data_IF_924226105707
#
_entry.id   IF_924226105707
#
_cell.length_a   1.000
_cell.length_b   1.000
_cell.length_c   1.000
_cell.angle_alpha   90.00
_cell.angle_beta   90.00
_cell.angle_gamma   90.00
#
_symmetry.space_group_name_H-M   'P 1'
#
loop_
_entity.id
_entity.type
_entity.pdbx_description
1 polymer ?
#
# COMPACT_ATOMS: atom_id res chain seq x y z
N UNK A 1 -16.05 7.64 -4.54
CA UNK A 1 -17.02 7.29 -3.83
C UNK A 1 -18.06 8.88 -4.29
N UNK A 2 -17.76 10.03 -3.23
CA UNK A 2 -18.36 11.89 -3.59
C UNK A 2 -18.00 12.02 -4.99
N UNK A 3 -16.64 11.56 -5.63
CA UNK A 3 -16.19 12.09 -7.50
C UNK A 3 -17.45 11.47 -8.01
N UNK A 4 -17.35 10.08 -8.03
CA UNK A 4 -18.20 9.03 -8.85
C UNK A 4 -19.58 9.11 -8.65
N UNK A 5 -20.38 9.36 -7.85
CA UNK A 5 -21.69 9.95 -7.04
C UNK A 5 -22.20 10.89 -7.35
N UNK A 6 -21.57 11.92 -7.11
CA UNK A 6 -22.47 13.22 -6.90
C UNK A 6 -21.48 14.40 -8.08
N UNK A 7 -20.01 14.32 -8.34
CA UNK A 7 -19.37 14.75 -9.15
C UNK A 7 -19.45 14.47 -10.29
N UNK A 8 -19.25 13.46 -10.94
CA UNK A 8 -19.07 13.07 -12.13
C UNK A 8 -20.49 13.18 -12.88
N UNK A 9 -21.53 12.96 -12.55
CA UNK A 9 -22.91 13.08 -12.94
C UNK A 9 -23.34 14.54 -13.51
N UNK A 10 -22.56 15.54 -12.66
CA UNK A 10 -22.42 16.94 -13.17
C UNK A 10 -21.75 17.41 -14.11
N UNK A 11 -20.75 16.44 -14.89
CA UNK A 11 -19.80 16.77 -15.56
C UNK A 11 -19.88 15.74 -17.21
N UNK A 12 -20.62 14.67 -16.76
CA UNK A 12 -20.88 13.63 -17.86
C UNK A 12 -22.27 13.51 -17.93
N UNK A 13 -23.09 14.00 -18.88
CA UNK A 13 -24.45 13.53 -18.83
C UNK A 13 -24.43 12.65 -20.34
N UNK A 14 -25.60 11.88 -19.97
CA UNK A 14 -25.97 10.77 -21.21
C UNK A 14 -27.63 10.88 -21.54
N UNK A 15 -27.52 11.55 -22.90
CA UNK A 15 -28.74 11.15 -23.54
C UNK A 15 -28.52 10.20 -24.84
N UNK A 16 -30.41 9.88 -24.94
CA UNK A 16 -30.33 8.90 -25.55
C UNK A 16 -30.41 9.35 -27.60
N UNK A 17 -30.24 10.64 -27.34
CA UNK A 17 -30.25 11.20 -28.53
C UNK A 17 -28.86 11.60 -29.26
N UNK A 18 -27.77 12.05 -28.32
CA UNK A 18 -26.23 12.29 -28.57
C UNK A 18 -25.12 11.49 -27.71
N UNK A 19 -25.48 10.54 -26.96
CA UNK A 19 -24.52 9.81 -26.35
C UNK A 19 -24.31 10.59 -25.31
N UNK A 20 -22.77 10.57 -24.44
CA UNK A 20 -22.06 11.43 -23.31
C UNK A 20 -22.00 12.50 -24.22
N UNK A 21 -22.37 13.43 -23.34
CA UNK A 21 -21.59 14.98 -23.45
C UNK A 21 -20.67 15.37 -21.88
N UNK A 22 -19.84 16.04 -22.45
CA UNK A 22 -19.26 16.47 -21.15
C UNK A 22 -19.42 18.01 -21.00
N UNK A 23 -19.65 18.61 -19.55
CA UNK A 23 -19.94 19.70 -19.49
C UNK A 23 -18.64 20.06 -18.79
N UNK A 24 -17.81 20.94 -19.45
CA UNK A 24 -16.59 21.76 -19.24
C UNK A 24 -16.76 23.13 -18.35
N UNK A 25 -17.75 23.12 -18.30
CA UNK A 25 -18.53 24.66 -17.56
C UNK A 25 -18.31 24.24 -16.33
N UNK A 26 -19.11 22.94 -16.16
CA UNK A 26 -20.08 22.71 -15.04
C UNK A 26 -18.48 21.78 -14.17
N UNK A 27 -17.86 21.49 -14.74
CA UNK A 27 -15.89 20.73 -14.48
C UNK A 27 -15.24 21.96 -13.58
N UNK A 28 -15.45 22.81 -14.02
CA UNK A 28 -14.57 24.11 -13.97
C UNK A 28 -14.96 24.31 -12.91
N UNK A 29 -16.44 25.26 -12.72
CA UNK A 29 -17.25 25.58 -11.41
C UNK A 29 -17.51 24.77 -10.36
N UNK A 30 -16.99 23.36 -10.46
CA UNK A 30 -17.19 22.33 -9.41
C UNK A 30 -15.70 22.42 -8.50
N UNK A 31 -14.59 23.32 -8.96
CA UNK A 31 -13.50 23.08 -8.74
C UNK A 31 -13.12 22.06 -7.35
N UNK A 32 -12.85 21.14 -7.98
CA UNK A 32 -12.77 19.73 -7.17
C UNK A 32 -11.60 19.69 -7.27
N UNK A 33 -10.56 20.43 -7.82
CA UNK A 33 -8.79 20.50 -7.36
C UNK A 33 -9.11 21.59 -5.98
N UNK A 34 -9.46 22.46 -6.11
CA UNK A 34 -9.93 23.38 -4.69
C UNK A 34 -10.39 22.29 -3.27
N UNK A 35 -11.68 21.86 -3.60
CA UNK A 35 -12.21 21.81 -2.74
C UNK A 35 -12.00 20.17 -2.14
N UNK A 36 -11.46 19.30 -3.00
CA UNK A 36 -10.78 18.08 -2.24
C UNK A 36 -9.41 18.21 -1.89
N UNK A 37 -8.72 19.24 -2.60
CA UNK A 37 -7.39 19.30 -2.20
C UNK A 37 -6.88 19.92 -0.59
N UNK A 38 -7.81 20.36 0.37
CA UNK A 38 -7.85 20.36 1.73
C UNK A 38 -7.90 18.95 2.25
N UNK A 39 -8.85 18.21 1.63
CA UNK A 39 -8.64 16.93 2.37
C UNK A 39 -7.47 15.81 2.20
N UNK A 40 -6.81 15.93 0.78
CA UNK A 40 -6.00 15.50 0.65
C UNK A 40 -4.40 15.87 0.82
N UNK A 41 -4.20 17.38 1.41
CA UNK A 41 -3.03 17.84 1.68
C UNK A 41 -3.04 18.35 3.55
N UNK A 42 -4.08 19.17 3.81
CA UNK A 42 -4.20 18.98 4.97
C UNK A 42 -4.42 17.92 6.38
N UNK A 43 -5.44 17.09 6.05
CA UNK A 43 -5.61 16.06 6.76
C UNK A 43 -4.25 15.28 7.06
N UNK A 44 -3.31 15.00 5.73
CA UNK A 44 -1.80 13.97 6.08
C UNK A 44 -1.21 14.87 6.75
N UNK A 45 -0.76 16.33 5.88
CA UNK A 45 0.21 16.95 6.99
C UNK A 45 -0.45 17.49 7.97
N UNK A 46 -1.35 17.30 8.57
CA UNK A 46 -1.67 17.74 10.15
C UNK A 46 -1.21 16.23 10.90
N UNK A 47 -1.63 15.31 10.23
CA UNK A 47 -1.13 13.80 11.19
C UNK A 47 0.16 14.01 10.78
N UNK A 48 1.04 14.35 9.54
CA UNK A 48 2.51 14.02 9.64
C UNK A 48 2.81 15.14 10.99
N UNK A 49 2.52 16.42 11.24
CA UNK A 49 2.64 17.31 12.25
C UNK A 49 2.31 16.45 13.19
N UNK A 50 1.50 16.08 13.76
CA UNK A 50 1.17 15.58 15.21
C UNK A 50 1.97 14.28 15.16
N UNK A 51 2.39 13.57 14.29
CA UNK A 51 3.13 12.00 14.40
C UNK A 51 4.86 12.67 14.82
N UNK A 52 5.28 13.73 13.76
CA UNK A 52 6.86 14.56 14.76
C UNK A 52 6.65 15.21 15.65
N UNK A 53 5.70 15.59 16.21
CA UNK A 53 5.14 16.41 17.59
C UNK A 53 5.07 15.31 18.61
N UNK A 54 4.36 14.44 18.46
CA UNK A 54 4.17 13.07 19.61
C UNK A 54 5.73 12.31 19.00
N UNK A 55 6.80 12.12 18.28
CA UNK A 55 8.26 11.92 18.53
C UNK A 55 8.95 12.65 19.39
N UNK A 56 8.72 13.80 19.75
CA UNK A 56 9.29 14.74 20.73
C UNK A 56 9.30 13.88 22.34
N UNK A 57 8.38 13.20 22.57
CA UNK A 57 7.59 12.82 23.45
C UNK A 57 8.58 10.92 23.50
N UNK A 58 8.96 10.46 22.43
CA UNK A 58 9.27 9.02 22.34
C UNK A 58 10.32 9.20 23.16
N UNK A 59 11.26 8.01 23.28
CA UNK A 59 12.79 7.50 24.07
C UNK A 59 13.61 7.78 22.73
N UNK A 60 14.59 8.27 22.82
CA UNK A 60 15.58 8.67 22.40
C UNK A 60 16.01 7.07 21.08
N UNK A 61 15.91 6.29 21.07
CA UNK A 61 15.98 4.91 20.74
C UNK A 61 15.06 4.68 19.89
N UNK A 62 13.72 5.35 20.27
CA UNK A 62 12.42 5.29 18.97
C UNK A 62 12.59 6.47 17.87
N UNK A 63 12.52 7.41 18.23
CA UNK A 63 12.49 8.72 17.99
C UNK A 63 13.40 9.37 16.63
N UNK A 64 14.48 8.70 16.93
CA UNK A 64 15.47 8.95 15.11
C UNK A 64 14.31 7.99 14.03
N UNK A 65 13.80 6.82 14.55
CA UNK A 65 13.04 6.02 13.48
C UNK A 65 11.85 6.48 13.11
N UNK A 66 10.80 7.43 14.04
CA UNK A 66 9.70 8.52 14.14
C UNK A 66 10.21 9.85 13.12
N UNK A 67 11.28 10.40 13.41
CA UNK A 67 11.96 11.54 12.65
C UNK A 67 12.03 10.82 11.05
N UNK A 68 12.51 10.02 10.75
CA UNK A 68 12.83 9.06 10.02
C UNK A 68 11.76 8.74 8.72
N UNK A 69 10.21 8.05 10.09
CA UNK A 69 9.44 7.75 9.08
C UNK A 69 8.69 9.39 8.76
N UNK A 70 8.88 10.29 9.49
CA UNK A 70 7.97 11.88 9.36
C UNK A 70 9.05 12.78 8.09
N UNK A 71 10.25 12.37 8.11
CA UNK A 71 10.89 12.85 6.87
C UNK A 71 10.63 11.72 5.56
N UNK A 72 10.64 10.58 5.24
CA UNK A 72 9.97 10.10 4.44
C UNK A 72 8.57 10.39 3.87
N UNK A 73 7.51 10.58 5.15
CA UNK A 73 6.18 10.99 5.02
C UNK A 73 6.22 12.55 3.80
N UNK A 74 7.18 13.27 4.63
CA UNK A 74 7.38 14.35 4.15
C UNK A 74 7.75 14.74 2.62
N UNK A 75 8.98 13.94 2.25
CA UNK A 75 9.31 13.75 1.02
C UNK A 75 8.30 13.01 0.06
N UNK A 76 7.65 12.17 0.13
CA UNK A 76 6.24 11.67 -0.25
C UNK A 76 5.06 12.50 -0.67
N UNK A 77 5.13 13.30 0.60
CA UNK A 77 4.36 14.59 0.12
C UNK A 77 4.82 15.71 -0.63
N UNK A 78 6.06 15.64 -0.57
CA UNK A 78 6.89 17.36 -1.26
C UNK A 78 6.84 16.77 -2.85
N UNK A 79 6.96 15.77 -2.98
CA UNK A 79 7.18 14.92 -4.84
C UNK A 79 5.98 14.94 -5.07
N UNK A 80 4.59 14.33 -4.37
CA UNK A 80 3.18 14.21 -4.54
C UNK A 80 2.70 15.71 -5.17
N UNK A 81 2.66 16.46 -4.27
CA UNK A 81 2.29 17.88 -4.83
C UNK A 81 3.47 18.42 -5.69
N UNK A 82 4.61 18.24 -6.06
CA UNK A 82 5.28 18.96 -6.99
C UNK A 82 4.79 17.92 -8.32
N UNK A 83 4.66 17.17 -8.44
CA UNK A 83 3.91 16.36 -9.43
C UNK A 83 2.23 17.22 -9.85
N UNK A 84 1.60 17.03 -8.70
CA UNK A 84 0.14 17.02 -9.02
C UNK A 84 -0.44 18.63 -8.75
N UNK A 85 0.43 19.53 -8.25
CA UNK A 85 -0.59 20.50 -8.32
C UNK A 85 -0.01 21.15 -9.79
N UNK A 86 1.38 21.07 -10.22
CA UNK A 86 1.58 21.39 -11.88
C UNK A 86 0.77 20.94 -13.17
N UNK A 87 0.58 19.62 -12.99
CA UNK A 87 -0.04 19.08 -13.94
C UNK A 87 -1.62 19.35 -13.64
N UNK A 88 -2.35 19.65 -12.31
CA UNK A 88 -3.47 19.61 -12.28
C UNK A 88 -3.74 21.60 -13.23
N UNK A 89 -2.65 22.43 -12.60
CA UNK A 89 -3.20 23.48 -12.98
C UNK A 89 -3.24 23.75 -14.39
N UNK A 90 -1.77 22.83 -14.85
CA UNK A 90 -2.18 22.77 -16.22
C UNK A 90 -3.53 22.06 -17.16
N UNK A 91 -3.51 21.26 -16.83
CA UNK A 91 -5.32 20.26 -17.22
C UNK A 91 -6.07 21.66 -17.06
N UNK A 92 -6.39 22.65 -15.97
CA UNK A 92 -7.55 23.19 -15.90
C UNK A 92 -7.19 24.36 -16.83
N UNK A 93 -6.10 24.97 -17.02
CA UNK A 93 -5.98 26.05 -18.09
C UNK A 93 -5.97 25.59 -19.46
N UNK A 94 -5.36 24.39 -19.99
CA UNK A 94 -5.30 24.22 -21.54
C UNK A 94 -6.39 23.80 -22.04
N UNK A 95 -7.02 25.09 -22.50
CA UNK A 95 -8.01 24.85 -23.74
C UNK A 95 -8.26 24.05 -24.66
N UNK A 96 -7.01 23.37 -24.83
CA UNK A 96 -6.77 22.68 -26.00
C UNK A 96 -7.58 21.51 -26.01
N UNK A 97 -7.85 20.48 -24.77
CA UNK A 97 -8.52 19.14 -24.81
C UNK A 97 -10.14 19.20 -25.56
N UNK A 98 -10.02 18.82 -27.14
CA UNK A 98 -11.39 18.50 -27.54
C UNK A 98 -12.34 17.87 -26.72
N UNK A 99 -13.75 18.32 -27.13
CA UNK A 99 -14.65 17.47 -26.39
C UNK A 99 -14.63 16.67 -26.51
N UNK A 100 -14.73 16.24 -27.54
CA UNK A 100 -14.83 14.69 -27.78
C UNK A 100 -14.21 13.68 -26.94
N UNK A 101 -12.10 14.10 -26.97
CA UNK A 101 -11.05 14.11 -26.52
C UNK A 101 -11.65 13.97 -24.99
N UNK A 102 -11.69 14.60 -23.87
CA UNK A 102 -12.50 14.99 -22.95
C UNK A 102 -13.66 14.03 -22.54
N UNK A 103 -14.70 13.78 -23.22
CA UNK A 103 -15.48 12.76 -23.20
C UNK A 103 -15.13 11.35 -23.35
N UNK A 104 -13.84 11.26 -23.80
CA UNK A 104 -13.77 9.35 -24.33
C UNK A 104 -12.48 9.22 -23.04
N UNK A 105 -11.59 10.36 -22.59
CA UNK A 105 -10.73 10.53 -21.02
C UNK A 105 -11.76 10.42 -19.95
N UNK A 106 -12.63 10.98 -19.64
CA UNK A 106 -13.93 10.74 -18.40
C UNK A 106 -14.50 9.38 -18.74
N UNK A 107 -15.32 8.83 -19.98
CA UNK A 107 -15.53 7.78 -19.86
C UNK A 107 -14.98 6.17 -19.65
N UNK A 108 -13.71 6.99 -20.09
CA UNK A 108 -12.79 5.69 -19.95
C UNK A 108 -12.58 5.73 -18.24
N UNK A 109 -12.09 6.39 -17.83
CA UNK A 109 -11.96 6.96 -16.09
C UNK A 109 -13.01 6.36 -15.26
N UNK A 110 -14.17 6.89 -16.20
CA UNK A 110 -15.67 6.03 -15.12
C UNK A 110 -15.35 4.87 -15.42
N UNK A 111 -15.45 4.18 -16.59
CA UNK A 111 -15.55 2.59 -16.43
C UNK A 111 -14.60 1.74 -15.97
N UNK A 112 -12.93 2.48 -15.69
CA UNK A 112 -12.47 1.68 -15.02
C UNK A 112 -12.56 2.19 -13.07
N UNK A 113 -13.34 3.29 -12.92
CA UNK A 113 -13.56 3.34 -11.55
C UNK A 113 -14.94 3.50 -10.88
N UNK A 114 -15.86 3.49 -11.74
CA UNK A 114 -17.19 3.56 -11.38
C UNK A 114 -18.11 1.68 -11.89
N UNK A 115 -17.13 1.31 -12.75
CA UNK A 115 -17.48 -0.52 -12.64
C UNK A 115 -17.01 -1.32 -11.58
N UNK A 116 -16.10 -1.39 -10.70
CA UNK A 116 -16.27 -2.43 -9.74
C UNK A 116 -16.24 -1.60 -8.67
N UNK A 117 -17.12 -0.86 -7.78
CA UNK A 117 -17.29 -0.13 -6.94
C UNK A 117 -17.04 -1.52 -5.66
N UNK A 118 -17.71 -2.10 -5.69
CA UNK A 118 -18.41 -3.03 -4.91
C UNK A 118 -16.59 -4.11 -4.20
N UNK A 119 -16.08 -4.63 -5.29
CA UNK A 119 -14.81 -5.48 -5.54
C UNK A 119 -14.09 -4.21 -5.00
N UNK A 120 -13.67 -3.45 -5.10
CA UNK A 120 -12.63 -1.78 -4.74
C UNK A 120 -12.98 -1.97 -3.46
N UNK A 121 -14.00 -1.23 -2.73
CA UNK A 121 -14.81 -1.76 -1.57
C UNK A 121 -13.78 -2.64 -0.20
N UNK A 122 -14.59 -4.09 -0.76
CA UNK A 122 -14.03 -4.95 -0.43
C UNK A 122 -12.39 -5.43 -0.44
N UNK A 123 -11.82 -5.17 -1.30
CA UNK A 123 -10.59 -4.90 -1.14
C UNK A 123 -10.14 -3.87 -0.19
N UNK A 124 -10.27 -2.83 -0.32
CA UNK A 124 -9.35 -1.87 0.55
C UNK A 124 -9.71 -1.59 2.04
N UNK A 125 -11.12 -1.55 2.16
CA UNK A 125 -11.50 -2.01 3.92
C UNK A 125 -10.86 -2.48 4.52
N UNK A 126 -11.08 -4.08 3.83
CA UNK A 126 -9.86 -5.11 4.68
C UNK A 126 -8.68 -4.76 4.76
N UNK A 127 -7.81 -4.28 3.34
CA UNK A 127 -6.23 -3.67 3.49
C UNK A 127 -6.12 -3.05 4.50
N UNK A 128 -6.51 -1.77 4.79
CA UNK A 128 -7.07 -0.90 5.77
C UNK A 128 -6.73 -1.64 7.26
N UNK A 129 -7.62 -2.08 7.50
CA UNK A 129 -7.30 -3.04 8.74
C UNK A 129 -6.40 -3.82 9.36
N UNK A 130 -6.39 -4.29 8.04
CA UNK A 130 -4.80 -5.12 7.81
C UNK A 130 -3.27 -4.24 7.99
N UNK A 131 -3.28 -3.22 7.34
CA UNK A 131 -2.20 -2.23 7.69
C UNK A 131 -1.93 -1.29 9.19
N UNK A 132 -3.17 -1.29 9.65
CA UNK A 132 -3.45 -0.13 10.86
C UNK A 132 -3.07 -1.19 12.07
N UNK A 133 -3.65 -2.80 11.68
CA UNK A 133 -4.00 -3.71 13.03
C UNK A 133 -2.88 -4.35 12.94
N UNK A 134 -1.97 -4.75 11.95
CA UNK A 134 -0.71 -5.48 11.51
C UNK A 134 0.05 -4.90 12.45
N UNK A 135 0.85 -3.41 12.97
CA UNK A 135 2.31 -3.28 14.10
C UNK A 135 1.95 -3.63 15.52
N UNK A 136 0.14 -4.02 15.56
CA UNK A 136 0.19 -4.48 17.38
C UNK A 136 0.68 -5.96 17.00
N UNK A 137 0.37 -6.63 16.35
CA UNK A 137 0.74 -7.76 15.81
C UNK A 137 2.86 -8.37 16.32
N UNK A 138 3.37 -7.25 15.80
CA UNK A 138 4.74 -7.27 16.67
C UNK A 138 5.15 -6.60 17.45
N UNK A 139 4.62 -6.08 18.17
CA UNK A 139 4.56 -5.38 19.87
C UNK A 139 4.74 -6.67 20.54
N UNK A 140 6.06 -6.87 21.19
CA UNK A 140 6.29 -7.70 22.00
C UNK A 140 5.50 -7.36 23.52
N UNK A 141 5.55 -6.15 23.68
CA UNK A 141 4.60 -5.32 24.86
C UNK A 141 3.30 -5.62 25.09
N UNK A 142 1.98 -5.10 23.83
CA UNK A 142 0.78 -5.40 23.46
C UNK A 142 0.76 -6.72 23.54
N UNK A 143 1.66 -8.02 23.05
CA UNK A 143 1.11 -9.35 23.23
C UNK A 143 1.46 -10.01 25.06
N UNK A 144 2.48 -9.40 25.58
CA UNK A 144 2.77 -10.00 26.79
C UNK A 144 1.47 -9.26 28.05
N UNK A 145 1.30 -8.26 27.60
CA UNK A 145 0.20 -7.43 28.74
C UNK A 145 -1.14 -7.71 28.39
N UNK A 146 -1.45 -8.11 26.78
CA UNK A 146 -2.90 -8.19 26.45
C UNK A 146 -2.96 -9.30 25.57
N UNK A 147 -3.00 -10.65 26.19
CA UNK A 147 -2.15 -11.72 24.88
C UNK A 147 -3.99 -12.26 24.11
N UNK A 148 -5.07 -12.27 24.80
CA UNK A 148 -6.30 -12.28 24.39
C UNK A 148 -6.78 -11.46 22.74
N UNK A 149 -6.43 -10.06 23.62
CA UNK A 149 -6.79 -9.73 22.17
C UNK A 149 -5.64 -9.38 21.05
N UNK A 150 -4.27 -9.65 21.59
CA UNK A 150 -3.20 -10.11 20.67
C UNK A 150 -3.68 -10.90 19.51
N UNK A 151 -4.42 -12.26 20.35
CA UNK A 151 -5.22 -13.54 19.77
C UNK A 151 -6.45 -13.08 18.80
N UNK A 152 -7.58 -12.45 19.28
CA UNK A 152 -8.53 -11.63 18.46
C UNK A 152 -8.20 -11.02 17.37
N UNK A 153 -7.17 -9.52 17.39
CA UNK A 153 -6.30 -9.05 16.00
C UNK A 153 -5.87 -10.07 15.60
N UNK A 154 -5.51 -11.13 15.99
CA UNK A 154 -4.64 -12.32 15.16
C UNK A 154 -5.39 -12.52 13.73
N UNK A 155 -7.10 -12.93 14.57
CA UNK A 155 -7.95 -13.65 13.54
C UNK A 155 -8.46 -12.35 12.59
N UNK A 156 -8.79 -11.28 13.33
CA UNK A 156 -9.56 -10.40 12.36
C UNK A 156 -8.40 -9.82 11.19
N UNK A 157 -7.28 -9.70 11.22
CA UNK A 157 -5.76 -10.17 10.42
C UNK A 157 -5.53 -11.04 9.29
N UNK A 158 -6.08 -11.91 9.93
CA UNK A 158 -6.01 -13.73 9.02
C UNK A 158 -7.53 -13.00 7.87
N UNK A 159 -8.59 -12.65 8.54
CA UNK A 159 -9.73 -12.92 7.86
C UNK A 159 -9.30 -11.70 6.74
N UNK A 160 -9.36 -10.39 7.14
CA UNK A 160 -8.67 -9.14 6.56
C UNK A 160 -8.07 -9.46 5.34
N UNK A 161 -7.01 -10.39 5.79
CA UNK A 161 -5.84 -10.37 4.75
C UNK A 161 -6.34 -11.36 4.05
N UNK A 162 -6.72 -12.57 4.11
CA UNK A 162 -7.30 -13.29 3.08
C UNK A 162 -8.47 -13.08 1.95
N UNK A 163 -9.04 -11.75 2.69
CA UNK A 163 -10.14 -11.22 1.63
C UNK A 163 -9.75 -10.53 0.77
N UNK A 164 -8.19 -9.42 1.49
CA UNK A 164 -7.23 -8.76 0.42
C UNK A 164 -6.82 -9.53 -0.67
N UNK A 165 -6.34 -10.50 -0.17
CA UNK A 165 -5.60 -11.38 -1.06
C UNK A 165 -6.25 -11.83 -2.40
N UNK A 166 -7.49 -12.55 -1.68
CA UNK A 166 -8.44 -13.21 -2.70
C UNK A 166 -8.91 -11.98 -3.91
N UNK A 167 -9.41 -10.72 -3.23
CA UNK A 167 -10.08 -10.04 -3.94
C UNK A 167 -9.06 -9.18 -5.15
N UNK A 168 -7.65 -9.08 -4.52
CA UNK A 168 -6.33 -8.32 -5.10
C UNK A 168 -6.57 -9.63 -6.34
N UNK A 169 -6.92 -10.79 -6.55
CA UNK A 169 -6.87 -11.95 -7.74
C UNK A 169 -7.72 -11.49 -8.85
N UNK A 170 -8.78 -11.51 -7.58
CA UNK A 170 -10.17 -11.52 -9.27
C UNK A 170 -9.96 -10.29 -9.33
N UNK A 171 -9.35 -9.06 -8.78
CA UNK A 171 -8.53 -7.61 -9.61
C UNK A 171 -7.97 -8.30 -10.55
N UNK A 172 -6.72 -8.42 -10.53
CA UNK A 172 -5.75 -8.73 -11.61
C UNK A 172 -6.37 -9.42 -12.86
N UNK A 173 -7.10 -10.49 -13.14
CA UNK A 173 -7.85 -10.58 -13.61
C UNK A 173 -8.99 -9.91 -14.44
N UNK A 174 -10.32 -9.82 -13.18
CA UNK A 174 -11.10 -8.97 -13.81
C UNK A 174 -11.23 -7.32 -13.79
N UNK A 175 -10.03 -6.67 -13.74
CA UNK A 175 -10.14 -5.46 -14.11
C UNK A 175 -9.49 -5.09 -14.92
N UNK A 176 -8.90 -4.11 -15.61
CA UNK A 176 -7.98 -3.37 -17.27
C UNK A 176 -7.16 -2.57 -16.04
N UNK A 177 -5.89 -3.34 -16.29
CA UNK A 177 -4.54 -3.19 -15.39
C UNK A 177 -3.87 -1.70 -16.61
N UNK A 178 -3.49 -0.70 -15.84
CA UNK A 178 -2.82 0.13 -16.70
C UNK A 178 -1.40 -0.09 -16.99
N UNK A 179 -0.77 -1.26 -16.75
CA UNK A 179 0.61 -1.16 -17.09
C UNK A 179 0.21 -2.93 -17.79
N UNK A 180 -1.52 -2.75 -18.36
CA UNK A 180 -1.60 -4.25 -19.22
C UNK A 180 -0.87 -5.78 -18.67
N UNK A 181 -0.65 -6.62 -19.41
CA UNK A 181 -0.20 -8.21 -18.31
C UNK A 181 1.00 -8.03 -17.72
N UNK A 182 1.79 -7.27 -17.64
CA UNK A 182 3.23 -7.31 -17.01
C UNK A 182 2.51 -6.97 -15.54
N UNK A 183 1.56 -5.28 -15.51
CA UNK A 183 1.28 -5.12 -14.15
C UNK A 183 0.45 -6.18 -13.80
N UNK A 184 -0.47 -6.98 -14.54
CA UNK A 184 -1.33 -7.97 -14.19
C UNK A 184 -0.62 -9.11 -13.25
N UNK A 185 0.73 -9.74 -14.21
CA UNK A 185 1.35 -10.62 -13.89
C UNK A 185 1.93 -10.62 -12.16
N UNK A 186 2.29 -9.25 -12.40
CA UNK A 186 3.35 -8.49 -10.90
C UNK A 186 2.00 -9.12 -9.37
N UNK A 187 1.12 -8.17 -9.96
CA UNK A 187 -0.40 -8.09 -9.19
C UNK A 187 -0.80 -9.41 -8.86
N UNK A 188 -0.58 -10.37 -9.51
CA UNK A 188 -0.87 -11.64 -9.01
C UNK A 188 0.28 -12.71 -8.60
N UNK A 189 0.89 -12.71 -8.48
CA UNK A 189 2.30 -13.04 -7.84
C UNK A 189 2.27 -12.49 -6.41
N UNK A 190 1.92 -11.25 -6.21
CA UNK A 190 1.55 -10.45 -5.16
C UNK A 190 0.91 -11.03 -4.39
N UNK A 191 -0.28 -11.25 -4.68
CA UNK A 191 -1.75 -11.80 -4.43
C UNK A 191 -1.43 -13.34 -3.70
N UNK A 192 -0.46 -14.50 -4.35
CA UNK A 192 -0.55 -16.16 -4.69
C UNK A 192 0.36 -15.68 -3.67
N UNK A 193 1.75 -15.09 -3.65
CA UNK A 193 2.76 -15.12 -2.29
C UNK A 193 2.13 -14.44 -1.10
N UNK A 194 1.34 -13.26 -1.40
CA UNK A 194 0.64 -13.14 0.04
C UNK A 194 -0.31 -14.02 0.87
N UNK A 195 -0.87 -14.39 -0.03
CA UNK A 195 -1.89 -15.55 0.19
C UNK A 195 -1.15 -16.61 0.88
N UNK A 196 -0.26 -17.08 0.29
CA UNK A 196 0.60 -18.32 0.45
C UNK A 196 1.14 -18.31 1.82
N UNK A 197 2.31 -17.00 2.19
CA UNK A 197 2.56 -16.41 3.23
C UNK A 197 1.43 -16.37 4.87
N UNK A 198 0.48 -15.98 4.39
CA UNK A 198 -0.80 -16.22 5.53
C UNK A 198 -1.20 -17.36 5.80
N UNK A 199 -1.43 -18.75 4.57
CA UNK A 199 -1.61 -19.57 4.74
C UNK A 199 -0.66 -20.53 5.75
N UNK A 200 0.48 -20.41 5.31
CA UNK A 200 1.80 -20.69 6.01
C UNK A 200 1.84 -20.49 7.78
N UNK A 201 1.84 -18.92 7.83
CA UNK A 201 1.82 -18.77 9.57
C UNK A 201 0.39 -19.28 9.57
N UNK A 202 -0.60 -19.16 9.08
CA UNK A 202 -1.99 -20.01 10.36
C UNK A 202 -1.60 -21.33 10.50
N UNK A 203 -0.94 -22.58 9.69
CA UNK A 203 -0.57 -23.84 9.21
C UNK A 203 0.65 -23.61 10.98
N UNK A 204 1.31 -23.14 10.51
CA UNK A 204 2.55 -22.44 11.73
C UNK A 204 2.04 -22.61 13.00
N UNK A 205 1.31 -21.58 13.19
CA UNK A 205 0.28 -21.04 14.85
C UNK A 205 -1.05 -22.35 15.43
N UNK A 206 -1.17 -22.63 14.07
CA UNK A 206 -2.25 -24.68 14.02
C UNK A 206 -1.39 -25.31 14.90
N UNK A 207 -0.19 -25.55 14.41
CA UNK A 207 1.41 -26.03 14.89
C UNK A 207 1.91 -25.75 15.96
N UNK A 208 1.17 -25.23 16.56
CA UNK A 208 2.53 -24.39 17.94
C UNK A 208 3.39 -23.96 17.44
N UNK A 209 3.90 -24.01 15.97
CA UNK A 209 5.01 -23.21 15.48
C UNK A 209 5.54 -21.86 15.64
N UNK A 210 5.66 -21.07 16.59
CA UNK A 210 5.45 -19.85 17.21
C UNK A 210 6.43 -19.40 16.49
N UNK A 211 7.83 -19.45 16.62
CA UNK A 211 8.78 -18.83 15.35
C UNK A 211 8.36 -18.48 13.84
N UNK A 212 7.99 -19.80 13.66
CA UNK A 212 8.05 -19.94 12.02
C UNK A 212 6.54 -19.64 11.71
N UNK A 213 4.93 -19.65 12.71
CA UNK A 213 4.31 -18.12 12.46
C UNK A 213 4.89 -16.90 12.06
N UNK A 214 5.79 -16.34 13.01
CA UNK A 214 6.14 -14.76 13.34
C UNK A 214 6.63 -14.63 11.73
N UNK A 215 7.53 -15.59 11.20
CA UNK A 215 8.79 -15.37 10.18
C UNK A 215 7.28 -15.39 8.89
N UNK A 216 6.55 -16.31 8.80
CA UNK A 216 5.23 -16.16 7.46
C UNK A 216 4.27 -14.84 8.11
N UNK A 217 4.03 -14.16 8.95
CA UNK A 217 3.63 -13.31 9.36
C UNK A 217 4.47 -12.37 8.84
N UNK A 218 5.53 -11.77 9.09
CA UNK A 218 6.45 -10.75 8.94
C UNK A 218 6.42 -10.86 7.25
N UNK A 219 6.68 -11.44 6.42
CA UNK A 219 7.14 -12.05 5.00
C UNK A 219 5.09 -11.40 3.96
N UNK A 220 4.16 -12.17 5.15
CA UNK A 220 2.99 -11.18 4.68
C UNK A 220 2.68 -9.99 4.79
N UNK A 221 3.05 -9.54 6.33
CA UNK A 221 2.47 -8.22 6.45
C UNK A 221 3.92 -7.29 5.44
N UNK A 222 4.94 -7.39 5.48
CA UNK A 222 5.62 -6.97 4.56
C UNK A 222 5.57 -6.46 2.75
N UNK A 223 5.10 -7.70 2.69
CA UNK A 223 4.27 -7.55 1.06
C UNK A 223 3.08 -6.89 0.75
N UNK A 224 2.03 -6.75 1.83
CA UNK A 224 0.85 -6.19 2.19
C UNK A 224 1.50 -4.57 2.09
N UNK A 225 2.88 -3.89 2.92
CA UNK A 225 2.88 -2.68 3.03
C UNK A 225 3.80 -2.48 1.62
N UNK A 226 4.19 -3.18 0.77
CA UNK A 226 4.93 -3.09 -0.51
C UNK A 226 4.13 -1.96 -1.44
N UNK A 227 2.86 -1.86 -1.21
CA UNK A 227 2.08 -1.23 -2.21
C UNK A 227 2.16 0.38 -1.15
N UNK A 228 2.30 0.85 0.00
CA UNK A 228 2.59 2.21 0.61
C UNK A 228 4.05 2.57 -0.76
N UNK A 229 4.66 1.83 -0.84
CA UNK A 229 6.18 2.07 -1.18
C UNK A 229 6.00 1.82 -3.07
N UNK A 230 5.11 1.23 -3.30
CA UNK A 230 4.99 1.11 -4.98
C UNK A 230 4.45 2.77 -5.47
N UNK A 231 3.42 3.37 -4.52
CA UNK A 231 3.11 4.71 -4.74
C UNK A 231 4.08 5.88 -5.14
N UNK A 232 5.19 6.28 -3.64
CA UNK A 232 6.29 6.86 -4.81
C UNK A 232 7.35 6.41 -5.84
N UNK A 233 7.29 5.13 -6.25
CA UNK A 233 7.77 4.67 -7.36
C UNK A 233 7.44 5.11 -8.56
N UNK A 234 5.89 4.68 -8.42
CA UNK A 234 4.88 4.96 -9.78
C UNK A 234 5.29 6.61 -9.98
N UNK A 235 4.86 7.28 -8.69
CA UNK A 235 5.15 9.08 -8.81
C UNK A 235 6.16 9.76 -9.30
N UNK A 236 7.15 8.96 -9.37
CA UNK A 236 8.82 9.12 -9.48
C UNK A 236 8.89 8.85 -11.18
N UNK A 237 8.29 8.07 -11.72
CA UNK A 237 8.25 7.50 -13.25
C UNK A 237 7.32 7.91 -13.58
N UNK A 238 6.42 8.69 -12.88
CA UNK A 238 5.51 9.79 -13.72
C UNK A 238 6.21 11.23 -13.76
N UNK A 239 6.78 11.50 -12.88
CA UNK A 239 7.63 12.51 -12.71
C UNK A 239 8.85 12.78 -13.66
N UNK A 240 9.36 11.53 -14.06
CA UNK A 240 10.54 11.61 -15.10
C UNK A 240 10.57 10.65 -16.57
N UNK A 241 9.08 10.67 -16.46
CA UNK A 241 8.35 10.10 -18.16
C UNK A 241 8.86 11.24 -18.72
N UNK A 242 9.08 12.19 -18.94
CA UNK A 242 9.00 13.26 -20.52
C UNK A 242 10.42 13.34 -20.87
N UNK A 243 11.64 12.85 -19.97
CA UNK A 243 12.99 12.46 -20.05
C UNK A 243 13.11 11.03 -20.43
N UNK A 244 12.57 10.26 -19.78
CA UNK A 244 12.76 8.88 -20.44
C UNK A 244 11.83 8.28 -21.31
N UNK A 245 10.78 8.67 -21.80
CA UNK A 245 9.83 8.35 -22.58
C UNK A 245 8.87 7.33 -22.52
N UNK A 246 9.04 7.23 -21.18
CA UNK A 246 8.47 5.60 -20.64
C UNK A 246 6.91 6.06 -20.41
N UNK A 247 5.85 5.47 -20.99
CA UNK A 247 4.28 5.14 -20.72
C UNK A 247 3.83 4.68 -19.44
N UNK A 248 2.88 4.85 -18.77
CA UNK A 248 2.23 4.52 -17.61
C UNK A 248 2.28 2.92 -17.95
N UNK A 249 1.94 2.70 -19.21
CA UNK A 249 1.74 1.32 -19.71
C UNK A 249 2.73 0.10 -19.35
N UNK A 250 4.37 0.60 -19.55
CA UNK A 250 5.86 -0.01 -19.69
C UNK A 250 5.93 0.05 -17.67
N UNK A 251 5.65 1.69 -16.99
CA UNK A 251 6.36 1.46 -16.14
C UNK A 251 5.72 0.80 -14.27
N UNK A 252 4.31 0.67 -14.63
CA UNK A 252 3.58 0.35 -13.57
C UNK A 252 3.83 -0.75 -13.22
N UNK A 253 3.63 -2.34 -14.10
CA UNK A 253 4.50 -3.07 -13.49
C UNK A 253 6.08 -3.47 -12.93
N UNK A 254 6.68 -2.67 -14.07
CA UNK A 254 7.99 -2.25 -13.44
C UNK A 254 8.01 -2.20 -11.96
N UNK A 255 7.11 -0.98 -11.78
CA UNK A 255 7.16 -0.87 -10.29
C UNK A 255 6.35 -1.88 -9.28
N UNK A 256 5.73 -2.43 -9.48
CA UNK A 256 5.43 -3.23 -8.56
C UNK A 256 6.31 -4.10 -8.05
N UNK A 257 6.79 -4.77 -9.21
CA UNK A 257 8.38 -5.39 -9.18
C UNK A 257 9.09 -5.16 -8.27
N UNK A 258 9.57 -3.91 -8.33
CA UNK A 258 10.68 -3.38 -7.47
C UNK A 258 9.91 -3.38 -6.08
N UNK A 259 8.53 -2.70 -5.70
CA UNK A 259 7.96 -3.21 -4.55
C UNK A 259 8.46 -4.44 -4.17
N UNK A 260 7.92 -5.30 -4.95
CA UNK A 260 7.65 -7.14 -4.20
C UNK A 260 8.72 -7.30 -3.45
N UNK A 261 10.33 -6.78 -4.99
CA UNK A 261 11.47 -7.48 -4.22
C UNK A 261 12.27 -6.22 -3.63
N UNK A 262 11.80 -5.64 -2.90
CA UNK A 262 11.99 -4.43 -2.05
C UNK A 262 11.68 -4.96 -0.66
N UNK A 263 10.18 -5.28 -0.61
CA UNK A 263 9.59 -5.68 0.48
C UNK A 263 9.84 -6.96 0.82
N UNK A 264 10.29 -8.47 -0.01
CA UNK A 264 10.91 -9.42 -0.02
C UNK A 264 12.04 -9.57 0.89
N UNK A 265 13.29 -9.05 0.11
CA UNK A 265 14.39 -8.53 0.75
C UNK A 265 14.63 -8.05 2.21
N UNK A 266 13.65 -7.20 2.21
CA UNK A 266 13.56 -6.66 3.82
C UNK A 266 13.22 -7.30 4.57
N UNK A 267 12.07 -7.99 4.24
CA UNK A 267 11.66 -8.97 5.13
C UNK A 267 12.55 -10.37 5.71
N UNK A 268 13.43 -10.80 4.24
CA UNK A 268 14.15 -11.85 4.74
C UNK A 268 15.34 -11.55 5.54
N UNK A 269 15.64 -10.12 5.36
CA UNK A 269 16.76 -9.85 6.28
C UNK A 269 16.43 -9.36 7.39
N UNK A 270 15.57 -8.98 7.29
CA UNK A 270 15.02 -8.50 9.25
C UNK A 270 14.60 -9.99 9.87
N UNK A 271 14.20 -11.20 8.68
CA UNK A 271 14.16 -12.64 9.38
C UNK A 271 14.78 -13.32 10.29
N UNK A 272 16.11 -12.76 9.06
CA UNK A 272 17.60 -13.13 9.42
C UNK A 272 18.41 -12.46 10.45
N UNK A 273 18.54 -11.27 10.61
CA UNK A 273 19.02 -10.30 12.00
C UNK A 273 18.17 -11.12 13.13
N UNK A 274 17.00 -11.54 13.31
CA UNK A 274 16.35 -11.46 14.61
C UNK A 274 15.81 -12.59 14.46
N UNK A 275 16.81 -13.50 13.90
CA UNK A 275 16.38 -15.08 14.42
C UNK A 275 17.69 -15.06 15.76
N UNK A 276 16.78 -15.89 16.73
CA UNK A 276 18.34 -16.29 18.36
C UNK A 276 19.31 -17.25 16.81
N UNK A 277 20.56 -16.81 17.93
CA UNK A 277 21.34 -17.71 17.99
C UNK A 277 21.17 -18.36 18.27
N UNK A 278 21.70 -20.02 17.90
CA UNK A 278 21.81 -21.00 18.50
C UNK A 278 23.12 -21.27 19.33
N UNK A 279 23.40 -21.24 20.37
CA UNK A 279 24.10 -21.69 21.52
C UNK A 279 25.12 -22.14 21.20
N UNK A 280 26.32 -22.00 20.82
CA UNK A 280 27.65 -22.68 19.55
C UNK A 280 28.05 -24.37 20.44
N UNK A 281 28.16 -25.43 20.12
CA UNK A 281 28.21 -26.55 20.46
C UNK A 281 28.95 -26.53 21.27
N UNK A 282 30.14 -25.22 21.62
CA UNK A 282 31.54 -25.46 21.84
C UNK A 282 31.67 -25.29 23.43
N UNK A 283 30.10 -25.05 24.24
CA UNK A 283 30.17 -24.67 26.14
C UNK A 283 30.12 -26.30 26.45
N UNK A 284 30.03 -27.30 25.89
CA UNK A 284 29.79 -28.46 26.81
C UNK A 284 31.11 -29.54 26.71
N UNK A 285 31.62 -29.43 25.94
CA UNK A 285 32.91 -30.26 26.21
C UNK A 285 33.82 -29.66 27.01
N UNK A 286 34.01 -28.56 27.43
CA UNK A 286 35.22 -27.61 28.75
C UNK A 286 34.31 -28.17 30.22
N UNK A 287 33.22 -28.85 30.41
CA UNK A 287 32.75 -29.48 31.29
C UNK A 287 33.21 -31.04 31.64
N UNK A 288 33.16 -31.47 30.65
CA UNK A 288 33.45 -32.94 30.77
C UNK A 288 35.19 -32.92 30.74
N UNK A 289 36.35 -32.16 30.29
CA UNK A 289 37.50 -32.27 30.39
C UNK A 289 37.65 -32.28 31.59
N UNK A 290 37.02 -31.38 32.59
CA UNK A 290 37.51 -30.77 33.90
C UNK A 290 37.16 -31.76 34.69
N UNK A 291 36.19 -33.01 34.46
CA UNK A 291 35.83 -34.03 35.99
C UNK A 291 36.55 -35.28 35.22
N UNK A 292 37.20 -35.51 33.40
CA UNK A 292 37.94 -36.34 33.45
C UNK A 292 39.27 -36.91 34.30
N UNK A 293 39.80 -35.62 34.85
CA UNK A 293 40.93 -34.84 35.56
C UNK A 293 41.20 -34.81 37.20
N UNK A 294 40.21 -35.53 37.68
CA UNK A 294 39.49 -35.66 39.14
C UNK A 294 39.33 -37.29 39.56
#
# INVERSE_FOLDING_TARGET
MYESRIIVPQWLSFSTDSGYRWNAEAARRANVGLRFWVYVTTVPLTLLTLAIVAAWWTPNEVRNWWLAAGAAVLVDRVMTFAYFIPTMLTLMNNQTISGSEAVAKATQWINLVARYPVLTLIHILPALFFLVLGPLQFSQGFRDRHLQWHRRNGRVLLVSGTVVGVSALVMSFGMPSIGGVNQAAATTLFALFFLFALAKAFRHIRRREIRLHREWMIRAFSIGLAVATIRPIVGIFFATSPFTGLTPYEFFGTAFWIGFVLHLTAAEVWIQSTRPLLPSPKSSDRHQESVRHL
#
